data_IF_076150583410
#
_entry.id   IF_076150583410
#
_cell.length_a   1.000
_cell.length_b   1.000
_cell.length_c   1.000
_cell.angle_alpha   90.00
_cell.angle_beta   90.00
_cell.angle_gamma   90.00
#
_symmetry.space_group_name_H-M   'P 1'
#
loop_
_entity.id
_entity.type
_entity.pdbx_description
1 polymer ?
#
# COMPACT_ATOMS: atom_id res chain seq x y z
N UNK A 1 6.50 25.38 15.41
CA UNK A 1 5.26 25.23 14.91
C UNK A 1 4.90 23.98 14.78
N UNK A 2 3.59 23.70 15.27
CA UNK A 2 3.68 22.32 15.09
C UNK A 2 2.72 21.78 13.37
N UNK A 3 3.47 20.69 12.62
CA UNK A 3 2.72 20.85 11.46
C UNK A 3 1.40 20.56 11.70
N UNK A 4 0.55 20.80 10.65
CA UNK A 4 -0.96 20.17 10.78
C UNK A 4 -0.89 18.22 10.52
N UNK A 5 -0.85 17.72 11.41
CA UNK A 5 -1.22 16.29 11.23
C UNK A 5 -3.13 15.89 10.97
N UNK A 6 -3.05 14.77 9.66
CA UNK A 6 -4.06 14.19 9.99
C UNK A 6 -4.38 12.82 10.32
N UNK A 7 -5.39 13.12 11.23
CA UNK A 7 -5.33 11.34 12.41
C UNK A 7 -4.14 11.32 12.59
N UNK A 8 -3.41 12.46 13.27
CA UNK A 8 -1.80 12.20 13.93
C UNK A 8 -0.85 11.50 12.80
N UNK A 9 -1.00 11.38 11.62
CA UNK A 9 -0.13 11.37 10.04
C UNK A 9 0.87 12.63 9.65
N UNK A 10 1.68 12.70 10.27
CA UNK A 10 2.64 14.29 9.29
C UNK A 10 2.95 13.87 8.08
N UNK A 11 3.13 12.83 7.43
CA UNK A 11 4.35 12.69 6.08
C UNK A 11 3.90 11.41 5.64
N UNK A 12 4.74 11.22 4.65
CA UNK A 12 4.61 9.47 3.98
C UNK A 12 5.18 9.00 5.15
N UNK A 13 6.13 9.21 5.38
CA UNK A 13 6.88 7.85 6.75
C UNK A 13 6.02 7.74 7.61
N UNK A 14 5.04 8.82 8.07
CA UNK A 14 3.70 7.86 9.22
C UNK A 14 3.00 7.27 8.31
N UNK A 15 2.73 7.61 7.54
CA UNK A 15 1.92 6.48 6.77
C UNK A 15 2.21 5.18 6.28
N UNK A 16 3.56 5.19 5.99
CA UNK A 16 4.11 4.18 5.90
C UNK A 16 4.45 3.46 7.07
N UNK A 17 4.52 3.55 8.18
CA UNK A 17 4.62 3.27 9.59
C UNK A 17 3.06 2.71 9.94
N UNK A 18 2.09 3.48 9.53
CA UNK A 18 1.06 2.90 10.29
C UNK A 18 -0.06 2.00 9.28
N UNK A 19 1.24 1.86 8.07
CA UNK A 19 0.45 0.94 7.31
C UNK A 19 1.30 -0.12 7.66
N UNK A 20 2.60 -0.70 7.80
CA UNK A 20 3.17 -1.83 8.54
C UNK A 20 2.65 -2.06 9.72
N UNK A 21 1.74 -1.19 10.65
CA UNK A 21 1.43 -1.42 12.08
C UNK A 21 -0.08 -2.48 11.28
N UNK A 22 -1.24 -1.92 10.82
CA UNK A 22 -2.00 -2.34 10.25
C UNK A 22 -1.80 -3.79 9.39
N UNK A 23 -1.17 -4.15 8.67
CA UNK A 23 -0.17 -4.96 7.80
C UNK A 23 0.05 -5.86 9.09
N UNK A 24 0.57 -5.84 10.23
CA UNK A 24 1.22 -6.82 10.89
C UNK A 24 -0.07 -7.09 11.46
N UNK A 25 -0.93 -6.65 11.73
CA UNK A 25 -2.50 -6.55 12.48
C UNK A 25 -2.96 -7.70 11.48
N UNK A 26 -3.06 -7.26 10.08
CA UNK A 26 -3.54 -8.04 9.05
C UNK A 26 -3.00 -9.43 8.83
N UNK A 27 -1.72 -9.24 9.23
CA UNK A 27 -1.07 -10.95 8.76
C UNK A 27 -1.55 -12.04 9.76
N UNK A 28 -1.74 -11.52 10.83
CA UNK A 28 -2.09 -12.13 11.85
C UNK A 28 -3.57 -12.85 12.24
N UNK A 29 -4.70 -11.67 11.27
CA UNK A 29 -5.70 -11.88 11.82
C UNK A 29 -6.76 -10.95 10.50
N UNK A 30 -6.68 -11.61 9.01
CA UNK A 30 -7.23 -10.90 8.06
C UNK A 30 -8.88 -10.74 8.42
N UNK A 31 -8.94 -9.56 7.83
CA UNK A 31 -10.26 -8.80 7.73
C UNK A 31 -10.24 -7.95 6.71
N UNK A 32 -11.72 -7.34 6.16
CA UNK A 32 -11.96 -6.71 4.92
C UNK A 32 -11.77 -5.19 5.84
N UNK A 33 -11.84 -4.63 6.43
CA UNK A 33 -11.66 -3.64 7.16
C UNK A 33 -10.23 -3.01 6.96
N UNK A 34 -9.37 -3.91 7.49
CA UNK A 34 -7.70 -3.75 7.41
C UNK A 34 -6.95 -3.97 5.51
N UNK A 35 -7.91 -5.04 5.20
CA UNK A 35 -7.61 -5.15 3.71
C UNK A 35 -8.48 -4.00 2.73
N UNK A 36 -9.30 -3.05 3.36
CA UNK A 36 -9.77 -1.98 2.69
C UNK A 36 -9.11 -0.83 3.07
N UNK A 37 -8.68 -1.08 4.22
CA UNK A 37 -7.43 0.28 4.14
C UNK A 37 -5.95 0.44 4.09
N UNK A 38 -5.38 -1.39 4.13
CA UNK A 38 -3.98 -1.22 3.19
C UNK A 38 -4.46 -1.10 1.47
N UNK A 39 -5.30 -1.73 1.27
CA UNK A 39 -5.11 -0.62 -0.33
C UNK A 39 -5.47 0.79 -0.42
N UNK A 40 -6.64 1.31 0.32
CA UNK A 40 -5.96 2.32 0.03
C UNK A 40 -4.81 3.80 0.56
N UNK A 41 -4.48 3.10 1.82
CA UNK A 41 -2.96 3.68 2.53
C UNK A 41 -1.82 3.34 1.71
N UNK A 42 -1.90 2.28 1.08
CA UNK A 42 -0.64 2.19 0.43
C UNK A 42 -0.90 2.48 -1.08
N UNK A 43 -1.78 2.73 -1.86
CA UNK A 43 -2.32 3.52 -2.66
C UNK A 43 -1.84 4.74 -2.66
N UNK A 44 -2.77 5.52 -1.65
CA UNK A 44 -2.26 7.24 -1.48
C UNK A 44 -0.70 7.33 -0.86
N UNK A 45 -0.34 6.70 -0.42
CA UNK A 45 0.92 6.46 0.23
C UNK A 45 2.35 6.89 -1.32
N UNK A 46 1.89 6.52 -2.23
CA UNK A 46 2.76 7.07 -3.33
C UNK A 46 2.27 8.04 -3.62
N UNK A 47 1.08 8.80 -3.86
CA UNK A 47 0.51 10.08 -4.26
C UNK A 47 1.25 11.40 -3.36
N UNK A 48 1.63 10.75 -1.57
CA UNK A 48 1.86 11.88 -0.59
C UNK A 48 3.50 11.63 -1.04
N UNK A 49 4.14 10.95 -1.54
CA UNK A 49 5.99 10.73 -1.78
C UNK A 49 5.96 11.53 -2.81
N UNK A 50 4.90 11.66 -4.08
CA UNK A 50 5.23 12.33 -4.95
C UNK A 50 4.98 13.92 -4.73
N UNK A 51 4.17 13.99 -3.74
CA UNK A 51 3.46 15.08 -3.58
C UNK A 51 2.25 15.91 -4.38
N UNK A 52 1.78 14.83 -4.72
CA UNK A 52 0.34 15.10 -5.57
C UNK A 52 -0.35 15.33 -4.84
N UNK A 53 -0.91 15.44 -4.00
CA UNK A 53 -1.87 15.79 -3.08
C UNK A 53 -2.42 17.16 -2.80
N UNK A 54 -1.45 18.09 -3.48
CA UNK A 54 -1.82 19.68 -3.49
C UNK A 54 -1.43 20.02 -4.98
N UNK A 55 -2.53 19.85 -6.37
CA UNK A 55 -2.80 20.65 -7.52
C UNK A 55 -2.27 21.72 -7.50
N UNK A 56 -1.28 22.56 -7.54
CA UNK A 56 -1.10 23.70 -7.63
C UNK A 56 0.00 23.97 -9.07
N UNK A 57 -0.14 23.93 -9.81
CA UNK A 57 0.56 23.75 -11.14
C UNK A 57 2.21 24.66 -11.49
N UNK A 58 2.00 25.68 -10.58
CA UNK A 58 3.06 26.55 -10.22
C UNK A 58 4.11 26.17 -9.19
N UNK A 59 3.56 25.43 -8.45
CA UNK A 59 4.14 24.92 -7.55
C UNK A 59 5.28 23.72 -8.25
N UNK A 60 4.41 22.98 -9.20
CA UNK A 60 4.74 22.12 -9.48
C UNK A 60 6.04 22.11 -10.63
N UNK A 61 6.16 23.30 -11.52
CA UNK A 61 6.95 23.36 -12.30
C UNK A 61 8.54 24.38 -11.03
N UNK A 62 8.17 25.06 -9.54
CA UNK A 62 9.51 25.14 -9.03
C UNK A 62 10.44 24.26 -8.33
N UNK A 63 9.28 23.08 -7.73
CA UNK A 63 9.60 21.73 -7.26
C UNK A 63 10.25 20.77 -8.05
N UNK A 64 10.38 20.85 -9.63
CA UNK A 64 10.69 19.62 -10.39
C UNK A 64 12.59 20.42 -10.38
N UNK A 65 12.49 21.17 -9.92
CA UNK A 65 14.63 21.55 -10.01
C UNK A 65 15.16 20.82 -9.26
N UNK A 66 14.36 20.22 -8.21
CA UNK A 66 15.13 19.48 -6.97
C UNK A 66 15.27 18.50 -7.17
N UNK A 67 16.81 17.51 -7.60
CA UNK A 67 17.59 16.20 -7.45
C UNK A 67 17.00 15.28 -6.48
N UNK A 68 16.00 15.85 -5.55
CA UNK A 68 15.02 14.93 -4.83
C UNK A 68 13.93 14.12 -5.20
N UNK A 69 13.07 15.21 -6.10
CA UNK A 69 12.26 14.75 -6.94
C UNK A 69 12.55 14.37 -8.11
N UNK A 70 13.82 13.65 -8.77
CA UNK A 70 13.69 12.81 -9.73
C UNK A 70 13.88 11.54 -8.95
N UNK A 71 14.03 11.81 -7.64
CA UNK A 71 14.49 10.37 -6.61
C UNK A 71 12.61 9.59 -6.63
N UNK A 72 12.08 10.67 -5.86
CA UNK A 72 10.40 10.33 -6.17
C UNK A 72 9.87 10.00 -7.11
N UNK A 73 9.89 10.80 -7.97
CA UNK A 73 9.38 10.51 -9.33
C UNK A 73 10.01 9.14 -9.67
N UNK A 74 11.04 8.67 -10.35
CA UNK A 74 11.50 7.88 -10.42
C UNK A 74 11.17 6.41 -9.15
N UNK A 75 11.05 6.47 -8.36
CA UNK A 75 10.47 5.78 -7.20
C UNK A 75 8.55 5.23 -7.52
N UNK A 76 8.28 6.81 -7.40
CA UNK A 76 6.40 6.60 -8.51
C UNK A 76 6.27 6.05 -9.42
N UNK A 77 7.16 5.66 -10.72
CA UNK A 77 7.49 4.96 -11.50
C UNK A 77 7.29 3.50 -11.57
N UNK A 78 8.76 3.51 -10.94
CA UNK A 78 9.02 2.20 -10.95
C UNK A 78 7.62 1.21 -10.11
N UNK A 79 7.32 1.53 -8.50
CA UNK A 79 6.26 0.97 -7.90
C UNK A 79 4.93 0.87 -8.57
N UNK A 80 4.39 2.01 -9.41
CA UNK A 80 3.46 1.42 -10.26
C UNK A 80 3.75 0.40 -11.83
N UNK A 81 4.80 0.78 -11.81
CA UNK A 81 5.48 -0.86 -13.00
C UNK A 81 4.84 -2.49 -12.23
N UNK A 82 5.30 -2.67 -10.61
CA UNK A 82 5.00 -3.48 -9.77
C UNK A 82 3.61 -4.39 -9.66
N UNK A 83 3.42 -5.44 -10.12
CA UNK A 83 2.05 -6.30 -10.73
C UNK A 83 1.13 -6.27 -9.27
N UNK A 84 2.12 -6.14 -8.03
CA UNK A 84 1.16 -6.39 -6.58
C UNK A 84 0.15 -4.53 -6.42
N UNK A 85 1.20 -4.11 -7.04
CA UNK A 85 0.69 -2.35 -6.69
C UNK A 85 -0.40 -1.96 -7.45
N UNK A 86 -0.43 -2.65 -8.80
CA UNK A 86 -1.60 -2.50 -10.00
C UNK A 86 -2.94 -2.74 -9.35
N UNK A 87 -2.59 -4.19 -8.76
CA UNK A 87 -4.14 -5.04 -7.69
C UNK A 87 -4.30 -3.73 -6.97
N UNK A 88 -3.51 -4.06 -5.80
CA UNK A 88 -3.88 -2.70 -4.98
C UNK A 88 -4.50 -1.33 -5.51
N UNK A 89 -3.97 -0.72 -6.14
CA UNK A 89 -4.55 0.22 -7.23
C UNK A 89 -6.07 0.10 -7.51
N UNK A 90 -6.29 -0.89 -8.18
CA UNK A 90 -7.33 -1.21 -9.10
C UNK A 90 -8.38 -1.85 -7.37
N UNK A 91 -8.07 -2.40 -6.87
CA UNK A 91 -9.05 -2.27 -5.39
C UNK A 91 -9.03 -1.09 -4.77
N UNK A 92 -7.86 -0.57 -4.57
CA UNK A 92 -8.72 1.24 -3.80
C UNK A 92 -9.53 1.68 -4.86
N UNK A 93 -9.47 1.66 -6.38
CA UNK A 93 -10.11 2.80 -7.32
C UNK A 93 -11.56 1.79 -7.79
N UNK A 94 -11.75 0.32 -7.23
CA UNK A 94 -13.31 -0.37 -7.21
C UNK A 94 -13.79 0.15 -5.91
N UNK A 95 -12.83 -0.03 -4.84
CA UNK A 95 -14.06 0.17 -3.32
C UNK A 95 -14.02 2.01 -3.51
N UNK A 96 -13.80 2.80 -3.91
CA UNK A 96 -14.14 4.15 -3.93
C UNK A 96 -15.42 4.19 -4.82
N UNK A 97 -15.13 3.65 -5.94
CA UNK A 97 -16.30 4.06 -6.86
C UNK A 97 -17.43 3.02 -6.76
N UNK A 98 -17.50 1.57 -5.52
CA UNK A 98 -18.59 1.19 -5.66
C UNK A 98 -18.93 -0.06 -6.31
N UNK A 99 -17.96 0.25 -7.59
CA UNK A 99 -18.08 0.03 -8.84
C UNK A 99 -16.75 -1.53 -9.44
N UNK A 100 -17.32 -2.65 -9.36
CA UNK A 100 -16.42 -3.46 -10.63
C UNK A 100 -15.72 -2.85 -11.40
N UNK A 101 -14.63 -2.43 -12.23
CA UNK A 101 -14.58 -1.37 -13.50
C UNK A 101 -14.12 -2.54 -14.46
N UNK A 102 -13.66 -3.38 -13.97
CA UNK A 102 -12.48 -4.76 -14.76
C UNK A 102 -12.92 -5.80 -13.73
N UNK A 103 -12.68 -6.91 -14.47
CA UNK A 103 -12.60 -8.08 -14.01
C UNK A 103 -11.33 -8.07 -12.88
N UNK A 104 -11.96 -8.11 -11.75
CA UNK A 104 -10.86 -8.22 -10.73
C UNK A 104 -10.61 -9.63 -10.13
N UNK A 105 -9.56 -10.07 -10.27
CA UNK A 105 -9.09 -11.38 -9.46
C UNK A 105 -10.14 -10.98 -7.96
N UNK A 106 -10.96 -12.39 -8.38
CA UNK A 106 -12.03 -12.15 -6.95
C UNK A 106 -11.12 -12.55 -6.25
N UNK A 107 -11.78 -11.51 -4.69
CA UNK A 107 -11.82 -11.71 -3.77
C UNK A 107 -12.57 -12.96 -2.88
N UNK A 108 -11.10 -14.14 -2.97
CA UNK A 108 -12.28 -14.99 -2.34
C UNK A 108 -11.59 -15.39 -0.69
N UNK A 109 -12.91 -15.22 0.17
CA UNK A 109 -12.45 -15.22 1.67
C UNK A 109 -12.83 -16.67 1.44
N UNK A 110 -11.59 -17.84 1.60
CA UNK A 110 -11.53 -18.95 2.00
C UNK A 110 -10.96 -19.08 3.78
N UNK A 111 -12.03 -20.00 4.25
CA UNK A 111 -11.51 -20.84 5.99
C UNK A 111 -10.41 -21.72 4.97
N UNK A 112 -9.23 -21.08 4.86
CA UNK A 112 -8.36 -22.37 4.58
C UNK A 112 -7.87 -23.53 6.07
N UNK A 113 -8.09 -24.60 5.23
CA UNK A 113 -7.96 -25.61 6.54
C UNK A 113 -6.04 -25.49 6.30
N UNK A 114 -5.12 -25.51 7.67
CA UNK A 114 -3.76 -25.31 8.30
C UNK A 114 -3.45 -26.75 7.12
N UNK A 115 -3.02 -26.66 6.29
CA UNK A 115 -1.69 -27.72 5.60
C UNK A 115 -0.43 -27.27 5.89
N UNK A 116 0.03 -29.09 5.41
CA UNK A 116 1.67 -28.86 4.99
C UNK A 116 1.95 -27.67 4.10
N UNK A 117 2.22 -26.51 4.65
CA UNK A 117 2.74 -25.11 3.51
C UNK A 117 1.73 -23.76 3.88
N UNK A 118 1.26 -23.81 4.97
CA UNK A 118 1.10 -22.83 5.64
C UNK A 118 1.81 -21.99 6.74
N UNK A 119 2.18 -20.92 6.26
CA UNK A 119 2.71 -19.73 6.81
C UNK A 119 3.10 -20.12 8.45
N UNK A 120 4.27 -19.92 9.18
CA UNK A 120 4.48 -20.47 10.72
C UNK A 120 3.36 -19.03 11.51
N UNK A 121 2.56 -19.43 12.56
CA UNK A 121 1.88 -18.43 13.05
C UNK A 121 0.74 -18.56 12.42
N UNK A 122 0.14 -19.19 11.50
CA UNK A 122 -1.16 -19.61 10.87
C UNK A 122 -2.05 -19.87 11.99
N UNK A 123 -3.06 -19.39 12.35
CA UNK A 123 -4.49 -20.22 13.49
C UNK A 123 -5.15 -21.22 12.67
N UNK A 124 -5.79 -22.09 13.06
CA UNK A 124 -6.69 -23.36 12.54
C UNK A 124 -7.60 -22.32 12.05
N UNK A 125 -8.47 -22.59 10.94
CA UNK A 125 -9.70 -22.24 10.59
C UNK A 125 -9.13 -20.66 10.31
N UNK A 126 -8.13 -19.88 10.13
CA UNK A 126 -8.34 -18.58 10.10
C UNK A 126 -8.67 -18.21 8.39
N UNK A 127 -9.27 -16.82 8.64
CA UNK A 127 -9.80 -16.34 7.46
C UNK A 127 -8.57 -15.48 6.36
N UNK A 128 -8.54 -16.34 5.12
CA UNK A 128 -7.83 -15.53 4.13
C UNK A 128 -8.74 -14.95 2.93
N UNK A 129 -7.71 -13.99 2.40
CA UNK A 129 -8.20 -13.09 1.20
C UNK A 129 -7.26 -13.12 0.12
N UNK A 130 -8.08 -14.24 -1.15
CA UNK A 130 -6.93 -14.07 -2.15
C UNK A 130 -7.21 -13.35 -3.37
N UNK A 131 -6.46 -12.79 -3.82
CA UNK A 131 -6.56 -12.01 -5.11
C UNK A 131 -5.93 -13.19 -6.47
N UNK A 132 -7.09 -13.69 -7.21
CA UNK A 132 -6.80 -14.55 -7.79
C UNK A 132 -6.23 -15.99 -7.23
N UNK A 133 -5.26 -16.36 -7.57
CA UNK A 133 -4.53 -17.48 -6.76
C UNK A 133 -3.46 -17.13 -5.56
N UNK A 134 -3.17 -15.76 -5.63
CA UNK A 134 -2.52 -15.20 -4.55
C UNK A 134 -2.77 -14.87 -3.13
N UNK A 135 -1.99 -15.37 -2.13
CA UNK A 135 -2.66 -14.63 -1.05
C UNK A 135 -2.29 -13.37 -0.63
N UNK A 136 -3.15 -12.45 -0.20
CA UNK A 136 -3.31 -11.13 -0.36
C UNK A 136 -2.35 -10.52 0.37
N UNK A 137 -1.69 -10.96 1.46
CA UNK A 137 -0.30 -11.10 2.42
C UNK A 137 0.79 -10.78 1.60
N UNK A 138 0.67 -11.71 0.72
CA UNK A 138 2.21 -11.41 0.05
C UNK A 138 1.82 -10.55 -1.17
N UNK A 139 0.55 -10.32 -1.50
CA UNK A 139 0.81 -9.21 -2.34
C UNK A 139 1.04 -7.43 -1.76
N UNK A 140 0.58 -7.46 -0.49
CA UNK A 140 1.07 -6.35 0.45
C UNK A 140 2.25 -6.15 1.10
N UNK A 141 2.69 -7.14 1.45
CA UNK A 141 4.03 -7.44 2.10
C UNK A 141 4.87 -7.29 0.62
N UNK A 142 4.36 -7.58 -0.78
CA UNK A 142 5.96 -6.93 -1.35
C UNK A 142 5.85 -6.03 -1.92
N UNK A 143 4.90 -5.26 -1.42
CA UNK A 143 4.43 -3.18 -2.14
C UNK A 143 5.28 -2.84 -0.82
N UNK A 144 5.30 -3.15 0.45
CA UNK A 144 5.43 -2.63 1.49
C UNK A 144 7.32 -2.88 1.74
N UNK A 145 7.83 -3.60 1.55
CA UNK A 145 8.95 -4.20 1.13
C UNK A 145 9.61 -2.92 -0.31
N UNK A 146 8.89 -2.87 -0.85
CA UNK A 146 9.29 -1.38 -2.12
C UNK A 146 8.87 -0.75 -1.42
N UNK A 147 8.41 0.07 -0.67
CA UNK A 147 8.36 1.44 0.35
C UNK A 147 9.50 1.03 1.14
N UNK A 148 10.02 0.15 2.14
CA UNK A 148 10.65 -0.17 2.91
C UNK A 148 12.06 0.63 2.41
N UNK A 149 12.85 -0.40 1.39
CA UNK A 149 13.62 -0.07 0.57
C UNK A 149 13.91 0.97 0.04
N UNK A 150 12.77 1.81 -0.06
CA UNK A 150 13.07 3.56 -0.61
C UNK A 150 12.79 4.08 0.70
N UNK A 151 12.25 3.72 1.37
CA UNK A 151 12.42 4.85 3.02
C UNK A 151 13.59 4.34 3.47
N UNK A 152 14.39 3.38 3.65
CA UNK A 152 16.03 2.80 4.26
C UNK A 152 16.92 3.78 2.70
N UNK A 153 16.75 3.42 1.95
CA UNK A 153 17.98 4.10 1.17
C UNK A 153 18.23 5.93 1.47
N UNK A 154 16.95 6.29 1.63
CA UNK A 154 16.46 8.17 2.00
C UNK A 154 16.98 8.57 3.36
N UNK A 155 16.99 7.49 4.37
CA UNK A 155 17.74 8.03 5.44
C UNK A 155 19.10 8.05 5.71
N UNK A 156 19.81 7.18 4.79
CA UNK A 156 21.28 7.73 4.86
C UNK A 156 22.26 8.73 4.05
N UNK A 157 21.39 9.28 3.44
CA UNK A 157 21.62 10.78 3.13
C UNK A 157 20.92 12.31 3.83
#
# INVERSE_FOLDING_TARGET
MAHPTIFGVSGPRDLFNLMCEVYSSYYHHPNERDFLFLCFGLYHLREWILGTGEFNPWQRIEKQLAANRLAEEQFGIDIAQLEEFQLIKNFCNSGKHGTLREPLPKTVDALAPFTAGSPVGDALAQRFFYVGDRNSREVFNRVLERYRNWFEKFLEG
#
